data_IF_505093456875
#
_entry.id   IF_505093456875
#
_cell.length_a   1.000
_cell.length_b   1.000
_cell.length_c   1.000
_cell.angle_alpha   90.00
_cell.angle_beta   90.00
_cell.angle_gamma   90.00
#
_symmetry.space_group_name_H-M   'P 1'
#
loop_
_entity.id
_entity.type
_entity.pdbx_description
1 polymer ?
#
# COMPACT_ATOMS: atom_id res chain seq x y z
N UNK A 1 -19.78 2.90 11.89
CA UNK A 1 -18.71 2.06 11.59
C UNK A 1 -17.52 3.45 11.16
N UNK A 2 -16.98 3.84 12.11
CA UNK A 2 -15.89 5.01 11.46
C UNK A 2 -14.69 4.40 11.40
N UNK A 3 -14.11 4.23 9.90
CA UNK A 3 -12.50 3.92 9.71
C UNK A 3 -11.95 4.99 10.12
N UNK A 4 -10.64 5.04 11.42
CA UNK A 4 -10.51 6.56 11.67
C UNK A 4 -9.17 6.99 11.19
N UNK A 5 -9.56 8.24 10.34
CA UNK A 5 -8.92 8.23 9.20
C UNK A 5 -7.46 9.54 9.89
N UNK A 6 -6.72 8.40 9.82
CA UNK A 6 -4.92 8.80 10.17
C UNK A 6 -4.84 9.69 9.16
N UNK A 7 -4.61 10.60 9.65
CA UNK A 7 -3.89 11.78 8.80
C UNK A 7 -2.85 11.22 7.84
N UNK A 8 -3.54 11.51 7.06
CA UNK A 8 -2.91 11.72 5.37
C UNK A 8 -2.06 12.84 5.16
N UNK A 9 -0.39 12.55 5.61
CA UNK A 9 0.36 13.46 5.14
C UNK A 9 0.49 13.05 3.70
N UNK A 10 0.12 14.62 3.34
CA UNK A 10 0.30 15.03 1.80
C UNK A 10 0.74 13.75 1.42
N UNK A 11 -0.19 12.81 0.17
CA UNK A 11 -0.05 11.37 -0.30
C UNK A 11 1.15 12.19 -1.19
N UNK A 12 2.49 11.51 -1.01
CA UNK A 12 3.27 11.59 -1.78
C UNK A 12 3.63 9.88 -2.47
N UNK A 13 4.15 9.94 -3.05
CA UNK A 13 4.78 8.71 -3.76
C UNK A 13 5.27 7.89 -2.94
N UNK A 14 4.58 6.88 -3.11
CA UNK A 14 5.33 5.62 -1.71
C UNK A 14 6.76 5.66 -1.99
N UNK A 15 8.18 5.04 -1.44
CA UNK A 15 9.02 4.52 -1.77
C UNK A 15 9.04 3.17 -2.46
N UNK A 16 9.41 2.91 -3.67
CA UNK A 16 9.17 1.49 -4.17
C UNK A 16 10.57 0.91 -3.17
N UNK A 17 9.61 -0.27 -2.43
CA UNK A 17 9.50 -1.51 -1.80
C UNK A 17 8.71 -1.28 -0.41
N UNK A 18 8.74 -0.18 -0.31
CA UNK A 18 7.77 -0.15 0.81
C UNK A 18 6.70 -0.84 1.61
N UNK A 19 6.65 -1.59 2.41
CA UNK A 19 5.85 -2.44 2.69
C UNK A 19 4.66 -1.38 3.47
N UNK A 20 3.06 -1.46 2.76
CA UNK A 20 2.37 -0.66 3.51
C UNK A 20 0.75 -1.40 3.31
N UNK A 21 -0.32 -0.94 4.17
CA UNK A 21 -1.48 -1.98 3.72
C UNK A 21 -2.32 -1.66 2.66
N UNK A 22 -3.28 -2.65 2.13
CA UNK A 22 -4.20 -2.23 1.21
C UNK A 22 -4.83 -2.67 1.14
N UNK A 23 -6.45 -2.39 2.03
CA UNK A 23 -7.53 -3.04 2.61
C UNK A 23 -6.60 -3.85 4.28
N UNK A 24 -7.82 -5.32 3.93
CA UNK A 24 -6.28 -6.63 5.07
C UNK A 24 -5.14 -6.86 4.52
N UNK A 25 -4.65 -6.27 3.29
CA UNK A 25 -3.47 -7.20 2.64
C UNK A 25 -2.35 -6.27 2.96
N UNK A 26 -1.81 -7.01 3.41
CA UNK A 26 0.22 -6.25 3.34
C UNK A 26 0.62 -6.54 1.98
N UNK A 27 1.29 -5.37 1.58
CA UNK A 27 1.61 -5.37 0.01
C UNK A 27 2.92 -4.13 -0.02
N UNK A 28 3.69 -4.84 -1.37
CA UNK A 28 5.26 -4.23 -1.69
C UNK A 28 4.91 -2.83 -2.54
N UNK A 29 5.13 -2.13 -2.77
CA UNK A 29 5.41 -1.14 -3.76
C UNK A 29 6.59 -1.32 -4.49
N UNK A 30 6.00 -1.66 -5.84
CA UNK A 30 7.06 -2.41 -7.08
C UNK A 30 7.34 -1.32 -8.08
N UNK A 31 6.89 -0.23 -8.35
CA UNK A 31 6.70 0.82 -9.07
C UNK A 31 5.91 1.87 -9.39
N UNK A 32 6.31 2.98 -9.08
CA UNK A 32 5.31 4.57 -9.82
C UNK A 32 4.33 4.21 -10.98
N UNK A 33 3.26 4.54 -10.85
CA UNK A 33 2.23 4.75 -11.90
C UNK A 33 1.58 5.91 -11.75
N UNK A 34 1.44 6.30 -13.30
CA UNK A 34 0.55 7.53 -13.91
C UNK A 34 -0.46 7.71 -12.83
N UNK A 35 -1.01 9.02 -12.82
CA UNK A 35 -2.26 9.31 -12.39
C UNK A 35 -2.48 9.09 -10.81
N UNK A 36 -0.94 9.28 -9.89
CA UNK A 36 -0.70 9.46 -8.31
C UNK A 36 -1.44 7.49 -8.07
N UNK A 37 -0.75 6.96 -9.15
CA UNK A 37 -0.63 5.34 -8.29
C UNK A 37 0.73 4.57 -8.38
N UNK A 38 0.46 3.62 -7.84
CA UNK A 38 1.75 3.03 -7.92
C UNK A 38 1.09 1.12 -8.13
N UNK A 39 2.23 0.57 -8.78
CA UNK A 39 1.69 -1.07 -8.95
C UNK A 39 2.74 -1.13 -7.59
N UNK A 40 1.46 -1.97 -7.30
CA UNK A 40 1.80 -2.83 -5.68
C UNK A 40 1.83 -4.03 -6.20
N UNK A 41 2.46 -5.68 -5.32
CA UNK A 41 2.56 -6.52 -5.07
C UNK A 41 1.97 -7.09 -3.66
N UNK A 42 1.18 -8.00 -3.68
CA UNK A 42 0.44 -8.97 -2.81
C UNK A 42 0.58 -10.43 -2.63
N UNK A 43 0.95 -10.99 -1.66
CA UNK A 43 0.76 -12.53 -2.03
C UNK A 43 -0.53 -12.97 -1.31
N UNK A 44 -1.64 -14.19 -1.49
CA UNK A 44 -2.45 -14.59 -1.61
C UNK A 44 -1.90 -15.65 -0.43
N UNK A 45 -2.84 -16.45 0.38
CA UNK A 45 -2.59 -17.83 1.31
C UNK A 45 -2.19 -18.84 0.52
N UNK A 46 -1.90 -18.95 -0.55
CA UNK A 46 -1.36 -19.77 -1.11
C UNK A 46 0.29 -19.58 -1.79
N UNK A 47 0.74 -18.08 -1.37
CA UNK A 47 1.55 -17.74 -2.04
C UNK A 47 1.62 -17.10 -3.04
N UNK A 48 1.00 -16.94 -3.96
CA UNK A 48 0.40 -16.60 -5.53
C UNK A 48 0.44 -14.81 -4.97
N UNK A 49 1.26 -14.66 -6.29
CA UNK A 49 1.78 -12.57 -6.51
C UNK A 49 1.01 -12.31 -6.96
N UNK A 50 0.07 -11.53 -6.80
CA UNK A 50 -0.87 -10.25 -7.31
C UNK A 50 -0.04 -8.97 -7.65
N UNK A 51 0.12 -8.70 -8.75
CA UNK A 51 -0.12 -7.35 -9.29
C UNK A 51 -0.82 -6.35 -9.46
N UNK A 52 -0.96 -5.17 -8.36
CA UNK A 52 -2.13 -4.44 -9.33
C UNK A 52 -1.82 -2.58 -9.02
N UNK A 53 -1.93 -1.83 -10.40
CA UNK A 53 -2.08 -0.37 -10.05
C UNK A 53 -3.10 0.44 -9.02
N UNK A 54 -2.56 0.69 -8.00
CA UNK A 54 -3.88 1.83 -7.22
C UNK A 54 -3.37 2.73 -6.91
N UNK A 55 -4.56 3.77 -6.48
CA UNK A 55 -4.04 5.16 -5.97
C UNK A 55 -3.26 4.86 -4.41
N UNK A 56 -2.15 5.92 -4.23
CA UNK A 56 -1.87 6.22 -3.20
C UNK A 56 -2.30 6.40 -2.27
N UNK A 57 -3.72 7.01 -2.13
CA UNK A 57 -4.61 7.44 -0.97
C UNK A 57 -5.09 6.81 -0.95
N UNK A 58 -5.15 4.91 -1.07
CA UNK A 58 -5.56 3.95 -0.47
C UNK A 58 -4.66 3.58 0.32
N UNK A 59 -3.61 3.87 0.12
CA UNK A 59 -2.08 3.04 0.90
C UNK A 59 -2.25 3.76 2.07
N UNK A 60 -2.19 2.66 3.16
CA UNK A 60 -1.43 3.15 4.70
C UNK A 60 -0.13 2.59 5.15
N UNK A 61 0.24 3.60 5.58
CA UNK A 61 1.71 3.38 6.41
C UNK A 61 1.48 2.10 7.28
N UNK A 62 2.30 1.17 7.59
CA UNK A 62 1.94 0.04 8.22
C UNK A 62 2.75 0.53 9.63
N UNK A 63 1.86 0.61 10.53
CA UNK A 63 2.75 1.01 12.07
C UNK A 63 3.66 0.61 12.31
N UNK A 64 4.43 1.81 12.69
CA UNK A 64 6.28 1.52 12.84
C UNK A 64 6.65 0.13 14.20
N UNK A 65 5.43 -0.44 14.48
CA UNK A 65 5.78 -1.94 15.76
C UNK A 65 5.75 -2.91 14.18
N UNK A 66 7.15 -3.20 13.98
CA UNK A 66 7.31 -4.65 13.72
C UNK A 66 8.53 -4.50 14.68
N UNK A 67 8.67 -5.99 15.59
CA UNK A 67 9.63 -5.61 16.76
C UNK A 67 9.41 -5.09 17.82
#
# INVERSE_FOLDING_TARGET
MNKPRRRQRKAVCPKINALMRYGDRVVRVVAEARGQRVIIESRDEEGRVFRSAVKWSNLNALPARLF
#
